data_IF_855350517519
#
_entry.id   IF_855350517519
#
_cell.length_a   1.000
_cell.length_b   1.000
_cell.length_c   1.000
_cell.angle_alpha   90.00
_cell.angle_beta   90.00
_cell.angle_gamma   90.00
#
_symmetry.space_group_name_H-M   'P 1'
#
loop_
_entity.id
_entity.type
_entity.pdbx_description
1 polymer ?
#
# COMPACT_ATOMS: atom_id res chain seq x y z
N UNK A 1 6.97 8.73 7.18
CA UNK A 1 6.83 9.86 6.48
C UNK A 1 5.59 9.92 6.01
N UNK A 2 4.81 11.37 5.81
CA UNK A 2 3.86 12.03 5.72
C UNK A 2 3.31 11.93 4.12
N UNK A 3 4.09 10.37 2.97
CA UNK A 3 4.14 11.04 1.93
C UNK A 3 2.65 9.61 1.75
N UNK A 4 2.24 9.74 -0.04
CA UNK A 4 1.29 9.00 -0.46
C UNK A 4 1.79 7.16 0.13
N UNK A 5 0.98 6.19 0.32
CA UNK A 5 1.41 4.96 0.48
C UNK A 5 2.31 4.53 -1.18
N UNK A 6 3.57 4.11 -1.44
CA UNK A 6 3.89 3.91 -2.74
C UNK A 6 4.60 2.56 -2.78
N UNK A 7 4.17 1.86 -3.62
CA UNK A 7 4.97 0.24 -3.46
C UNK A 7 5.87 0.27 -3.45
N UNK A 8 6.29 -0.50 -2.64
CA UNK A 8 8.25 -0.85 -2.48
C UNK A 8 8.08 -1.63 -4.12
N UNK A 9 9.69 -1.11 -4.92
CA UNK A 9 9.91 -2.29 -6.15
C UNK A 9 9.68 -3.88 -5.54
N UNK A 10 8.69 -3.91 -7.20
CA UNK A 10 8.31 -5.42 -7.00
C UNK A 10 9.36 -6.27 -6.56
N UNK A 11 9.02 -7.86 -6.51
CA UNK A 11 10.02 -8.23 -6.69
C UNK A 11 9.99 -9.59 -8.27
N UNK A 12 11.21 -10.02 -8.67
CA UNK A 12 11.57 -10.78 -9.94
C UNK A 12 10.39 -12.03 -9.99
N UNK A 13 9.46 -12.55 -8.69
CA UNK A 13 9.04 -13.60 -8.61
C UNK A 13 7.70 -13.67 -9.88
N UNK A 14 6.90 -12.72 -10.33
CA UNK A 14 5.99 -12.21 -11.03
C UNK A 14 6.17 -12.25 -12.62
N UNK A 15 7.20 -11.72 -12.88
CA UNK A 15 7.77 -12.03 -14.33
C UNK A 15 8.08 -13.51 -14.18
N UNK A 16 9.32 -14.28 -13.48
CA UNK A 16 9.34 -15.73 -13.73
C UNK A 16 8.02 -16.48 -14.02
N UNK A 17 6.99 -16.18 -13.53
CA UNK A 17 6.11 -17.40 -13.72
C UNK A 17 5.42 -17.02 -14.59
N UNK A 18 4.95 -15.87 -15.17
CA UNK A 18 4.58 -15.57 -16.65
C UNK A 18 5.48 -15.84 -17.90
N UNK A 19 6.80 -15.97 -17.43
CA UNK A 19 7.68 -16.35 -18.63
C UNK A 19 7.86 -17.49 -18.50
N UNK A 20 7.40 -18.63 -17.30
CA UNK A 20 7.62 -19.93 -17.13
C UNK A 20 6.36 -20.49 -17.85
N UNK A 21 5.17 -19.73 -17.36
CA UNK A 21 4.23 -20.72 -18.07
C UNK A 21 3.10 -19.76 -19.02
N UNK A 22 3.87 -18.88 -19.45
CA UNK A 22 3.41 -18.34 -20.73
C UNK A 22 2.43 -18.09 -20.72
N UNK A 23 2.11 -16.51 -19.44
CA UNK A 23 0.92 -16.59 -19.47
C UNK A 23 0.10 -15.05 -19.73
N UNK A 24 -1.40 -14.78 -20.23
CA UNK A 24 -1.34 -13.70 -20.23
C UNK A 24 -2.01 -13.75 -19.03
N UNK A 25 -2.21 -11.91 -18.39
CA UNK A 25 -2.32 -11.46 -17.19
C UNK A 25 -3.45 -10.51 -17.20
N UNK A 26 -4.26 -10.18 -16.28
CA UNK A 26 -5.02 -9.00 -15.80
C UNK A 26 -4.67 -8.00 -14.84
N UNK A 27 -4.12 -7.05 -15.26
CA UNK A 27 -3.99 -6.00 -14.43
C UNK A 27 -4.83 -5.38 -13.70
N UNK A 28 -4.69 -5.35 -11.99
CA UNK A 28 -5.56 -5.24 -11.03
C UNK A 28 -5.20 -4.24 -10.14
N UNK A 29 -5.78 -3.08 -10.21
CA UNK A 29 -5.01 -1.96 -9.22
C UNK A 29 -6.88 -1.92 -8.30
N UNK A 30 -5.99 -1.89 -6.72
CA UNK A 30 -6.47 -1.85 -5.89
C UNK A 30 -5.99 -0.39 -5.18
N UNK A 31 -7.08 0.56 -4.73
CA UNK A 31 -7.61 1.57 -4.25
C UNK A 31 -7.18 1.87 -3.07
N UNK A 32 -6.57 2.81 -2.43
CA UNK A 32 -6.87 2.46 -1.03
C UNK A 32 -5.19 2.81 -0.01
N UNK A 33 -5.23 3.41 1.04
CA UNK A 33 -4.42 3.93 1.92
C UNK A 33 -4.59 4.06 3.38
N UNK A 34 -3.54 3.28 4.35
CA UNK A 34 -3.84 2.99 5.62
C UNK A 34 -3.78 4.53 6.09
N UNK A 35 -4.55 4.62 7.21
CA UNK A 35 -4.83 5.99 8.17
C UNK A 35 -3.60 6.32 8.25
N UNK A 36 -3.28 7.72 8.59
CA UNK A 36 -2.48 8.76 9.20
C UNK A 36 -1.45 8.37 10.40
N UNK A 37 -2.54 7.69 11.37
CA UNK A 37 -1.62 7.27 12.18
C UNK A 37 -0.78 6.38 12.15
N UNK A 38 -0.82 5.10 11.27
CA UNK A 38 -0.23 4.35 10.89
C UNK A 38 0.78 4.38 10.44
N UNK A 39 1.34 5.89 9.46
CA UNK A 39 2.35 6.15 9.30
C UNK A 39 3.23 6.90 10.06
N UNK A 40 2.48 7.37 11.09
CA UNK A 40 3.39 8.22 12.11
C UNK A 40 4.34 7.31 13.25
N UNK A 41 3.04 6.64 13.45
CA UNK A 41 4.12 5.28 14.16
C UNK A 41 5.10 4.67 13.82
N UNK A 42 5.18 4.20 12.52
CA UNK A 42 6.21 3.62 11.73
C UNK A 42 7.33 4.75 11.05
N UNK A 43 7.42 5.73 11.46
CA UNK A 43 8.26 6.84 11.64
C UNK A 43 9.34 6.88 12.58
N UNK A 44 9.13 6.73 13.80
CA UNK A 44 10.01 6.99 14.87
C UNK A 44 10.64 5.68 15.25
N UNK A 45 10.55 4.18 14.29
CA UNK A 45 10.95 3.01 14.33
C UNK A 45 12.31 2.43 14.00
N UNK A 46 12.73 3.86 13.01
CA UNK A 46 13.95 4.61 12.67
C UNK A 46 15.46 4.77 13.83
N UNK A 47 14.57 5.16 14.58
CA UNK A 47 15.43 5.65 16.18
C UNK A 47 15.85 4.37 16.94
N UNK A 48 15.41 3.51 16.70
CA UNK A 48 15.71 1.81 17.75
C UNK A 48 17.52 2.12 17.54
N UNK A 49 18.19 2.77 16.81
CA UNK A 49 19.62 2.70 16.73
C UNK A 49 20.40 3.18 17.80
N UNK A 50 19.65 4.16 18.59
CA UNK A 50 20.40 4.79 19.33
C UNK A 50 20.41 4.11 20.75
N UNK A 51 22.21 3.95 21.20
CA UNK A 51 22.39 3.09 22.18
C UNK A 51 21.84 3.63 23.38
N UNK A 52 20.86 2.87 24.25
CA UNK A 52 20.44 3.11 25.43
C UNK A 52 19.17 2.21 25.93
N UNK A 53 19.26 1.77 27.28
CA UNK A 53 17.92 1.07 27.68
C UNK A 53 16.75 1.86 27.51
N UNK A 54 16.09 2.99 27.28
CA UNK A 54 15.19 3.63 27.32
C UNK A 54 14.90 3.51 25.87
N UNK A 55 15.79 3.30 24.86
CA UNK A 55 15.37 3.38 23.53
C UNK A 55 15.10 1.76 22.63
N UNK A 56 15.64 0.72 23.62
CA UNK A 56 15.06 -0.55 23.50
C UNK A 56 13.75 -0.72 24.24
N UNK A 57 13.42 0.22 24.98
CA UNK A 57 11.68 -0.28 25.76
C UNK A 57 11.28 0.98 24.82
N UNK A 58 11.47 1.85 24.26
CA UNK A 58 10.93 2.64 23.31
C UNK A 58 10.40 1.83 21.69
N UNK A 59 11.70 1.04 21.38
CA UNK A 59 11.23 0.22 20.36
C UNK A 59 10.31 -0.80 20.23
N UNK A 60 10.69 -1.41 21.79
CA UNK A 60 9.32 -2.73 22.06
C UNK A 60 8.06 -2.02 22.05
N UNK A 61 8.02 -1.48 22.41
CA UNK A 61 6.85 -0.60 23.05
C UNK A 61 5.98 0.37 21.26
N UNK A 62 6.91 0.35 20.53
CA UNK A 62 6.50 0.67 19.08
C UNK A 62 6.28 -0.18 18.14
N UNK A 63 6.60 -1.46 18.27
CA UNK A 63 6.80 -2.77 18.09
C UNK A 63 4.82 -2.89 18.19
N UNK A 64 4.70 -3.18 19.38
CA UNK A 64 3.08 -3.85 20.32
C UNK A 64 2.40 -2.65 19.64
N UNK A 65 2.61 -1.25 19.72
CA UNK A 65 1.72 -0.50 19.40
C UNK A 65 1.48 -0.23 17.86
N UNK A 66 2.55 -0.69 16.86
CA UNK A 66 2.03 -0.52 15.31
C UNK A 66 1.20 -1.85 15.36
N UNK A 67 1.35 -3.22 15.57
CA UNK A 67 0.79 -4.55 15.86
C UNK A 67 -0.95 -3.87 16.31
N UNK A 68 -0.93 -3.24 17.28
CA UNK A 68 -2.14 -2.96 17.89
C UNK A 68 -2.70 -1.94 16.55
N UNK A 69 -1.99 -1.08 15.97
CA UNK A 69 -2.61 -0.33 15.42
C UNK A 69 -2.72 -0.50 13.64
N UNK A 70 -2.45 -1.49 13.49
CA UNK A 70 -2.90 -2.81 12.26
C UNK A 70 -4.18 -3.39 12.56
N UNK A 71 -4.49 -3.89 13.86
CA UNK A 71 -5.63 -4.66 14.02
C UNK A 71 -6.79 -3.00 13.82
N UNK A 72 -6.54 -1.88 14.57
CA UNK A 72 -7.31 -0.79 14.56
C UNK A 72 -7.64 -0.40 12.98
N UNK A 73 -6.62 -0.16 11.99
CA UNK A 73 -6.99 -0.06 10.75
C UNK A 73 -7.37 -1.27 10.26
N UNK A 74 -7.28 -2.38 10.69
CA UNK A 74 -7.90 -3.79 9.81
C UNK A 74 -9.57 -3.39 10.72
N UNK A 75 -10.05 -3.15 11.74
CA UNK A 75 -11.45 -3.11 12.37
C UNK A 75 -11.86 -1.83 12.24
N UNK A 76 -11.49 -0.81 11.49
CA UNK A 76 -11.91 0.39 10.60
C UNK A 76 -12.15 0.57 9.15
N UNK A 77 -11.68 -0.52 8.77
CA UNK A 77 -11.84 -0.87 7.30
C UNK A 77 -12.59 -2.46 6.86
N UNK A 78 -12.88 -2.81 7.81
CA UNK A 78 -13.89 -4.23 7.61
C UNK A 78 -14.97 -3.52 7.62
N UNK A 79 -15.70 -4.48 6.39
CA UNK A 79 -17.00 -4.15 5.82
C UNK A 79 -17.05 -2.74 5.02
N UNK A 80 -15.74 -2.31 4.65
CA UNK A 80 -15.94 -1.12 3.52
C UNK A 80 -15.61 -1.61 2.18
N UNK A 81 -16.39 -0.79 1.10
CA UNK A 81 -15.85 -1.29 0.08
C UNK A 81 -14.24 -0.98 -0.36
N UNK A 82 -13.55 -1.83 -0.97
CA UNK A 82 -12.38 -1.98 -1.93
C UNK A 82 -13.03 -1.68 -2.81
N UNK A 83 -12.25 -0.46 -3.84
CA UNK A 83 -12.42 -0.03 -5.02
C UNK A 83 -10.87 -0.83 -5.73
N UNK A 84 -11.65 -1.44 -6.78
CA UNK A 84 -10.52 -2.34 -7.92
C UNK A 84 -10.99 -1.77 -9.34
N UNK A 85 -9.93 -1.45 -9.90
CA UNK A 85 -9.93 -1.36 -11.66
C UNK A 85 -9.17 -2.50 -12.13
N UNK A 86 -9.97 -2.92 -13.31
CA UNK A 86 -9.68 -3.92 -13.95
C UNK A 86 -9.40 -3.54 -15.16
N UNK A 87 -7.74 -3.69 -15.35
CA UNK A 87 -7.05 -3.26 -16.97
C UNK A 87 -7.50 -4.47 -17.97
N UNK A 88 -7.21 -4.12 -19.29
CA UNK A 88 -7.39 -5.26 -20.47
C UNK A 88 -6.31 -5.84 -20.27
N UNK A 89 -6.50 -7.19 -20.70
CA UNK A 89 -5.81 -8.27 -20.67
C UNK A 89 -4.31 -8.47 -21.62
N UNK A 90 -3.11 -8.19 -20.72
CA UNK A 90 -1.83 -8.73 -21.35
C UNK A 90 -1.39 -9.56 -22.10
N UNK A 91 -1.95 -9.96 -23.69
CA UNK A 91 -1.66 -11.46 -23.86
C UNK A 91 -0.03 -11.59 -24.07
N UNK A 92 0.06 -13.36 -23.74
CA UNK A 92 1.64 -13.76 -23.97
C UNK A 92 2.06 -13.02 -25.40
N UNK A 93 1.48 -12.86 -26.31
CA UNK A 93 1.72 -12.75 -27.79
C UNK A 93 2.67 -11.09 -27.45
N UNK A 94 2.10 -10.26 -26.66
CA UNK A 94 2.35 -9.02 -26.36
C UNK A 94 3.88 -9.08 -25.15
N UNK A 95 3.83 -10.00 -24.41
CA UNK A 95 4.76 -10.02 -23.60
C UNK A 95 5.89 -10.53 -23.67
N UNK A 96 5.87 -12.05 -24.32
CA UNK A 96 7.15 -12.61 -25.09
C UNK A 96 8.39 -11.78 -26.09
N UNK A 97 7.97 -10.63 -26.61
CA UNK A 97 9.51 -10.12 -27.25
C UNK A 97 9.89 -9.65 -26.08
N UNK A 98 9.38 -9.23 -24.45
CA UNK A 98 9.93 -8.76 -23.25
C UNK A 98 10.68 -10.35 -22.93
N UNK A 99 11.66 -10.40 -22.99
CA UNK A 99 12.72 -11.81 -22.73
C UNK A 99 13.31 -10.84 -21.49
N UNK A 100 13.90 -9.77 -21.65
CA UNK A 100 14.40 -9.37 -20.13
C UNK A 100 13.42 -9.33 -18.89
N UNK A 101 14.14 -10.24 -18.00
CA UNK A 101 12.62 -10.39 -16.91
C UNK A 101 12.75 -8.55 -16.22
N UNK A 102 13.37 -8.06 -15.94
CA UNK A 102 13.14 -6.42 -15.58
C UNK A 102 12.06 -5.93 -16.63
N UNK A 103 12.37 -5.54 -17.55
CA UNK A 103 11.77 -4.73 -18.57
C UNK A 103 10.18 -5.25 -18.43
N UNK A 104 9.84 -6.91 -18.39
CA UNK A 104 8.98 -7.52 -18.06
C UNK A 104 7.99 -7.03 -17.29
N UNK A 105 8.84 -6.90 -15.59
CA UNK A 105 8.63 -6.69 -14.53
C UNK A 105 7.72 -5.41 -14.82
N UNK A 106 8.58 -4.25 -14.99
CA UNK A 106 8.10 -2.90 -15.43
C UNK A 106 6.66 -2.41 -16.12
N UNK A 107 6.81 -3.47 -17.83
CA UNK A 107 5.59 -3.61 -18.13
C UNK A 107 4.63 -3.92 -17.53
N UNK A 108 4.67 -4.83 -16.56
CA UNK A 108 3.11 -5.45 -15.43
C UNK A 108 3.07 -4.53 -14.50
N UNK A 109 3.90 -3.56 -13.61
CA UNK A 109 4.04 -2.64 -12.83
C UNK A 109 3.19 -1.33 -13.51
N UNK A 110 3.53 -0.85 -14.70
CA UNK A 110 3.05 0.28 -15.69
C UNK A 110 1.53 -0.08 -15.71
N UNK A 111 1.45 -1.35 -16.45
CA UNK A 111 -0.30 -1.87 -16.74
C UNK A 111 -1.35 -2.02 -15.13
N UNK A 112 -0.43 -2.29 -14.15
CA UNK A 112 -1.36 -1.65 -12.82
C UNK A 112 -1.56 -0.81 -12.34
N UNK A 113 -0.13 0.29 -12.39
CA UNK A 113 -0.33 1.30 -11.94
C UNK A 113 -0.80 2.84 -12.86
N UNK A 114 -0.75 2.27 -14.46
CA UNK A 114 -1.69 3.27 -15.13
C UNK A 114 -3.35 3.36 -15.11
N UNK A 115 -3.46 2.44 -14.29
CA UNK A 115 -4.97 2.55 -13.56
C UNK A 115 -5.56 3.04 -12.40
N UNK A 116 -4.56 3.44 -11.54
CA UNK A 116 -4.65 4.42 -11.04
C UNK A 116 -5.44 6.22 -10.66
N UNK A 117 -6.66 5.94 -9.62
CA UNK A 117 -6.64 7.21 -9.75
C UNK A 117 -6.57 8.34 -9.94
N UNK A 118 -6.88 9.48 -11.06
CA UNK A 118 -6.31 10.49 -10.92
C UNK A 118 -6.75 10.92 -9.41
N UNK A 119 -6.08 11.34 -8.66
CA UNK A 119 -6.59 11.48 -7.17
C UNK A 119 -7.16 13.10 -7.36
N UNK A 120 -8.35 13.47 -7.24
CA UNK A 120 -8.60 14.57 -6.67
C UNK A 120 -8.54 14.99 -5.52
N UNK A 121 -7.74 15.87 -4.49
CA UNK A 121 -7.96 16.29 -3.49
C UNK A 121 -9.18 16.25 -2.69
N UNK A 122 -9.62 15.43 -1.97
CA UNK A 122 -10.43 15.14 -1.16
C UNK A 122 -10.37 16.11 -0.21
N UNK A 123 -11.12 17.24 -0.10
CA UNK A 123 -11.82 17.92 0.86
C UNK A 123 -12.63 17.24 1.78
N UNK A 124 -11.67 17.17 2.86
CA UNK A 124 -12.38 16.72 3.95
C UNK A 124 -13.42 17.41 4.75
N UNK A 125 -14.86 17.24 4.26
CA UNK A 125 -15.88 17.69 4.87
C UNK A 125 -15.70 18.32 5.88
N UNK A 126 -15.62 18.77 6.69
CA UNK A 126 -15.61 19.57 7.75
C UNK A 126 -17.37 19.53 8.86
N UNK A 127 -17.25 17.60 9.44
CA UNK A 127 -18.21 17.81 10.37
C UNK A 127 -18.35 18.65 11.66
N UNK A 128 -19.32 19.52 11.89
CA UNK A 128 -19.65 20.40 12.80
C UNK A 128 -19.27 19.63 14.10
N UNK A 129 -18.34 19.54 15.03
CA UNK A 129 -18.30 18.72 16.25
C UNK A 129 -20.17 19.18 17.14
N UNK A 130 -20.45 17.66 17.64
CA UNK A 130 -21.84 17.60 18.14
C UNK A 130 -21.17 18.16 19.37
N UNK A 131 -21.73 19.66 19.75
CA UNK A 131 -21.76 19.45 21.47
C UNK A 131 -22.83 19.30 21.99
N UNK A 132 -22.39 18.23 22.44
CA UNK A 132 -23.91 17.52 23.63
C UNK A 132 -23.47 18.85 24.97
N UNK A 133 -24.12 20.00 25.04
CA UNK A 133 -24.01 20.40 26.49
C UNK A 133 -25.15 19.35 27.26
N UNK A 134 -24.10 18.98 28.99
CA UNK A 134 -25.34 18.76 29.44
C UNK A 134 -26.28 20.12 30.18
N UNK A 135 -27.56 19.77 30.89
CA UNK A 135 -28.44 20.00 31.95
C UNK A 135 -28.71 19.10 32.32
#
# INVERSE_FOLDING_TARGET
GFGQARDLPWKMFPARLVQDARASVIPMHFSGQNGRLFHLVSGPMNMAERDGRLAKFVGKASLTLRTSLLIHEFARLSGKAIDVRVGDVLSWNELEPLRDRKALLDRLYRGVFDLAPIVARRRIPFLPARTKMAA
#
